data_IF_610193185014
#
_entry.id   IF_610193185014
#
_cell.length_a   1.000
_cell.length_b   1.000
_cell.length_c   1.000
_cell.angle_alpha   90.00
_cell.angle_beta   90.00
_cell.angle_gamma   90.00
#
_symmetry.space_group_name_H-M   'P 1'
#
loop_
_entity.id
_entity.type
_entity.pdbx_description
1 polymer ?
#
# COMPACT_ATOMS: atom_id res chain seq x y z
N UNK A 1 -21.35 -10.36 -62.45
CA UNK A 1 -20.23 -9.12 -62.23
C UNK A 1 -20.30 -7.88 -61.65
N UNK A 2 -22.11 -7.32 -61.24
CA UNK A 2 -22.51 -6.39 -60.68
C UNK A 2 -22.42 -6.29 -59.26
N UNK A 3 -22.86 -7.17 -58.62
CA UNK A 3 -22.63 -7.22 -57.05
C UNK A 3 -21.62 -6.64 -56.49
N UNK A 4 -20.08 -6.34 -56.73
CA UNK A 4 -18.83 -6.63 -55.94
C UNK A 4 -18.67 -5.04 -55.93
N UNK A 5 -18.99 -4.12 -57.16
CA UNK A 5 -18.84 -2.43 -57.21
C UNK A 5 -19.76 -2.11 -56.24
N UNK A 6 -20.67 -2.41 -56.01
CA UNK A 6 -22.12 -1.78 -55.16
C UNK A 6 -21.33 -2.19 -53.45
N UNK A 7 -21.24 -3.26 -53.03
CA UNK A 7 -20.61 -3.43 -51.72
C UNK A 7 -19.24 -2.92 -51.55
N UNK A 8 -19.10 -2.74 -52.40
CA UNK A 8 -17.61 -1.51 -52.23
C UNK A 8 -17.61 -0.11 -51.95
N UNK A 9 -18.38 0.20 -52.54
CA UNK A 9 -18.99 1.57 -52.49
C UNK A 9 -19.63 1.85 -51.26
N UNK A 10 -20.66 0.85 -50.59
CA UNK A 10 -21.27 1.33 -49.51
C UNK A 10 -20.13 0.85 -48.53
N UNK A 11 -19.14 -0.02 -48.25
CA UNK A 11 -18.30 0.02 -47.03
C UNK A 11 -17.48 1.03 -47.17
N UNK A 12 -17.01 1.81 -48.45
CA UNK A 12 -16.71 3.03 -48.34
C UNK A 12 -17.70 4.20 -46.92
N UNK A 13 -18.59 4.26 -47.74
CA UNK A 13 -19.32 5.63 -47.47
C UNK A 13 -19.18 4.72 -45.87
N UNK A 14 -19.83 4.12 -45.24
CA UNK A 14 -19.50 2.99 -43.82
C UNK A 14 -18.09 3.63 -42.72
N UNK A 15 -17.20 3.71 -43.49
CA UNK A 15 -15.84 4.04 -43.11
C UNK A 15 -15.53 5.63 -42.99
N UNK A 16 -16.46 5.81 -43.85
CA UNK A 16 -15.80 7.54 -43.87
C UNK A 16 -16.83 7.75 -42.94
N UNK A 17 -17.78 7.57 -42.97
CA UNK A 17 -19.00 8.01 -41.43
C UNK A 17 -18.77 7.37 -40.24
N UNK A 18 -18.05 6.22 -39.72
CA UNK A 18 -17.39 6.19 -38.81
C UNK A 18 -16.29 7.20 -38.52
N UNK A 19 -15.24 6.81 -39.68
CA UNK A 19 -13.83 8.26 -38.99
C UNK A 19 -14.60 9.45 -38.78
N UNK A 20 -15.49 9.99 -39.63
CA UNK A 20 -16.28 10.97 -38.98
C UNK A 20 -17.12 11.29 -37.88
N UNK A 21 -17.82 10.48 -37.41
CA UNK A 21 -18.27 10.16 -35.94
C UNK A 21 -17.28 10.42 -35.07
N UNK A 22 -15.84 9.36 -35.68
CA UNK A 22 -14.35 9.20 -34.32
C UNK A 22 -13.87 10.36 -34.44
N UNK A 23 -13.93 11.48 -35.55
CA UNK A 23 -13.78 12.79 -35.28
C UNK A 23 -14.05 13.98 -34.75
N UNK A 24 -15.33 13.36 -34.82
CA UNK A 24 -16.26 14.46 -34.15
C UNK A 24 -16.25 13.91 -32.14
N UNK A 25 -16.84 12.94 -32.44
CA UNK A 25 -16.46 12.44 -30.35
C UNK A 25 -15.41 12.72 -30.14
N UNK A 26 -13.99 12.71 -30.81
CA UNK A 26 -12.61 13.32 -30.40
C UNK A 26 -12.70 14.83 -30.36
N UNK A 27 -13.12 15.53 -30.98
CA UNK A 27 -13.67 17.28 -31.02
C UNK A 27 -14.48 17.70 -30.08
N UNK A 28 -15.31 16.76 -29.65
CA UNK A 28 -16.07 16.96 -28.23
C UNK A 28 -15.51 16.67 -27.14
N UNK A 29 -14.68 15.49 -27.05
CA UNK A 29 -13.64 15.20 -25.79
C UNK A 29 -12.87 16.20 -25.82
N UNK A 30 -12.32 16.17 -26.83
CA UNK A 30 -11.54 17.77 -26.73
C UNK A 30 -11.97 19.24 -26.30
N UNK A 31 -13.25 19.57 -26.27
CA UNK A 31 -13.70 20.54 -26.21
C UNK A 31 -14.84 20.79 -25.00
N UNK A 32 -15.36 19.49 -24.46
CA UNK A 32 -15.89 19.35 -23.26
C UNK A 32 -15.28 18.11 -22.19
N UNK A 33 -14.54 17.08 -23.12
CA UNK A 33 -13.55 16.16 -21.93
C UNK A 33 -12.54 16.82 -21.49
N UNK A 34 -12.03 18.05 -22.04
CA UNK A 34 -10.94 18.11 -21.61
C UNK A 34 -10.61 18.14 -20.31
N UNK A 35 -9.24 17.14 -20.35
CA UNK A 35 -8.50 17.16 -18.66
C UNK A 35 -8.73 19.08 -18.42
N UNK A 36 -9.24 18.98 -17.39
CA UNK A 36 -9.44 20.37 -16.63
C UNK A 36 -8.19 21.30 -16.75
N UNK A 37 -8.42 22.23 -18.09
CA UNK A 37 -7.37 22.80 -17.89
C UNK A 37 -7.09 23.95 -16.42
N UNK A 38 -6.48 23.59 -15.57
CA UNK A 38 -5.95 23.64 -14.59
C UNK A 38 -5.99 25.45 -14.80
N UNK A 39 -6.30 26.13 -14.29
CA UNK A 39 -6.15 27.58 -14.11
C UNK A 39 -4.81 27.72 -14.27
N UNK A 40 -3.89 28.26 -15.27
CA UNK A 40 -2.49 28.54 -15.18
C UNK A 40 -2.01 28.80 -13.53
N UNK A 41 -1.73 28.73 -12.86
CA UNK A 41 -1.62 29.00 -11.37
C UNK A 41 -0.30 29.68 -12.32
N UNK A 42 -0.08 31.17 -11.86
CA UNK A 42 1.45 31.79 -12.33
C UNK A 42 1.88 31.16 -10.50
N UNK A 43 3.13 30.56 -11.42
CA UNK A 43 4.41 30.24 -10.87
C UNK A 43 4.74 30.81 -9.67
N UNK A 44 4.95 32.44 -9.76
CA UNK A 44 5.45 33.61 -9.00
C UNK A 44 4.50 33.74 -8.05
N UNK A 45 3.33 33.89 -8.32
CA UNK A 45 2.12 33.86 -7.30
C UNK A 45 2.21 32.80 -6.19
N UNK A 46 2.55 31.05 -6.51
CA UNK A 46 2.64 30.66 -5.88
C UNK A 46 3.53 30.37 -4.58
N UNK A 47 4.70 30.63 -5.79
CA UNK A 47 6.23 30.82 -4.79
C UNK A 47 6.16 31.94 -3.57
N UNK A 48 5.17 33.00 -4.16
CA UNK A 48 4.86 33.97 -3.16
C UNK A 48 4.83 33.19 -1.49
N UNK A 49 3.99 32.22 -1.53
CA UNK A 49 3.40 31.42 -0.58
C UNK A 49 3.68 30.26 -0.29
N UNK A 50 4.63 29.50 -0.82
CA UNK A 50 5.88 28.57 -0.36
C UNK A 50 7.00 28.37 -0.14
N UNK A 51 6.69 27.78 1.30
CA UNK A 51 7.57 27.89 2.13
C UNK A 51 8.64 26.66 1.69
N UNK A 52 10.51 26.65 2.32
CA UNK A 52 10.67 25.50 2.33
C UNK A 52 10.61 24.12 3.24
N UNK A 53 10.97 22.87 2.71
CA UNK A 53 10.49 22.05 3.24
C UNK A 53 10.76 22.08 4.86
N UNK A 54 11.76 22.20 4.98
CA UNK A 54 12.64 22.27 6.83
C UNK A 54 12.03 23.40 7.54
N UNK A 55 11.07 24.27 7.05
CA UNK A 55 10.01 24.91 7.71
C UNK A 55 8.37 24.14 8.76
N UNK A 56 8.85 22.88 7.52
CA UNK A 56 7.16 21.98 8.45
C UNK A 56 7.70 22.40 10.29
N UNK A 57 6.44 22.37 10.48
CA UNK A 57 5.82 22.87 11.54
C UNK A 57 5.17 21.63 12.03
N UNK A 58 5.04 20.24 13.04
CA UNK A 58 4.15 19.57 13.73
C UNK A 58 3.69 20.41 14.83
N UNK A 59 2.11 20.16 15.09
CA UNK A 59 1.62 20.58 16.17
C UNK A 59 2.71 19.53 17.22
N UNK A 60 2.73 19.34 18.41
CA UNK A 60 3.07 18.23 19.67
C UNK A 60 1.20 17.84 20.21
N UNK A 61 0.56 18.69 19.47
CA UNK A 61 -0.61 16.77 20.03
C UNK A 61 -1.01 16.48 18.70
N UNK A 62 -0.25 16.45 17.85
CA UNK A 62 -0.29 15.44 16.24
C UNK A 62 0.24 14.22 16.86
N UNK A 63 -0.28 12.95 16.45
CA UNK A 63 -0.21 11.64 16.33
C UNK A 63 0.33 11.17 15.56
N UNK A 64 -0.65 11.41 14.45
CA UNK A 64 0.00 10.80 12.65
C UNK A 64 0.10 12.22 11.90
N UNK A 65 0.89 12.16 11.04
CA UNK A 65 1.59 13.05 10.01
C UNK A 65 1.28 12.35 8.50
N UNK A 66 0.58 12.56 8.23
CA UNK A 66 0.00 12.11 7.34
C UNK A 66 0.29 12.93 5.50
N UNK A 67 1.46 12.54 4.40
CA UNK A 67 1.77 12.62 3.31
C UNK A 67 1.19 12.15 2.48
N UNK A 68 0.23 13.14 1.91
CA UNK A 68 -1.00 13.10 0.46
C UNK A 68 -0.35 12.71 -0.55
N UNK A 69 -0.60 12.29 -1.76
CA UNK A 69 -0.03 11.98 -3.24
C UNK A 69 -1.21 12.00 -4.10
N UNK A 70 -0.69 13.30 -5.18
CA UNK A 70 -1.65 13.72 -6.27
C UNK A 70 -1.79 12.19 -7.25
N UNK A 71 -0.67 12.36 -7.65
CA UNK A 71 -0.84 10.80 -8.86
C UNK A 71 0.44 10.15 -8.65
N UNK A 72 0.63 8.87 -8.47
CA UNK A 72 1.48 7.83 -8.41
C UNK A 72 2.99 7.50 -8.97
N UNK A 73 2.87 8.21 -9.75
CA UNK A 73 3.72 8.20 -11.03
C UNK A 73 5.06 9.47 -10.77
N UNK A 74 4.94 9.98 -10.33
CA UNK A 74 5.82 11.21 -9.98
C UNK A 74 7.00 10.95 -8.75
N UNK A 75 8.39 10.90 -9.73
CA UNK A 75 9.56 11.05 -8.68
C UNK A 75 9.15 11.88 -7.24
N UNK A 76 9.11 13.13 -7.54
CA UNK A 76 9.16 14.42 -5.94
C UNK A 76 8.36 13.81 -5.40
N UNK A 77 7.40 12.90 -5.65
CA UNK A 77 6.50 13.06 -4.40
C UNK A 77 7.02 11.91 -3.41
N UNK A 78 7.62 10.72 -3.88
CA UNK A 78 8.52 9.87 -3.54
C UNK A 78 9.96 10.94 -2.60
N UNK A 79 10.75 11.50 -3.60
CA UNK A 79 11.85 12.02 -3.00
C UNK A 79 11.09 12.68 -1.53
N UNK A 80 10.19 13.72 -1.76
CA UNK A 80 10.03 14.66 -0.87
C UNK A 80 9.16 13.82 0.57
N UNK A 81 8.78 11.92 0.52
CA UNK A 81 8.88 11.27 1.61
C UNK A 81 9.77 11.27 2.61
N UNK A 82 11.24 10.90 1.89
CA UNK A 82 12.30 11.03 2.30
C UNK A 82 12.70 11.77 3.03
N UNK A 83 12.50 12.94 2.15
CA UNK A 83 12.94 14.26 3.00
C UNK A 83 12.30 14.48 4.24
N UNK A 84 10.84 14.45 4.26
CA UNK A 84 9.87 15.19 5.46
C UNK A 84 10.24 13.99 6.36
N UNK A 85 10.53 12.42 6.07
CA UNK A 85 10.26 11.58 7.07
C UNK A 85 11.63 11.70 7.98
N UNK A 86 12.90 11.55 7.44
CA UNK A 86 14.15 12.63 8.07
C UNK A 86 13.80 13.33 8.90
N UNK A 87 13.29 14.74 8.16
CA UNK A 87 12.82 16.06 9.35
C UNK A 87 11.87 15.66 10.38
N UNK A 88 11.41 14.30 10.16
CA UNK A 88 9.95 13.84 11.55
C UNK A 88 10.67 13.27 12.41
N UNK A 89 12.11 12.66 11.39
CA UNK A 89 12.36 11.72 12.71
C UNK A 89 13.62 12.52 13.66
N UNK A 90 14.08 13.27 12.98
CA UNK A 90 15.27 14.25 13.52
C UNK A 90 14.20 15.31 14.72
N UNK A 91 13.36 15.86 14.36
CA UNK A 91 13.60 16.48 15.16
C UNK A 91 11.98 16.87 15.60
N UNK A 92 10.52 15.53 15.46
CA UNK A 92 9.64 15.02 16.23
C UNK A 92 9.70 13.89 16.83
N UNK A 93 10.61 13.23 16.57
CA UNK A 93 11.00 11.38 17.56
C UNK A 93 9.98 10.47 17.02
N UNK A 94 9.97 11.04 15.42
CA UNK A 94 9.31 9.85 14.38
C UNK A 94 9.93 8.58 14.14
N UNK A 95 9.72 7.31 15.02
CA UNK A 95 10.20 5.84 14.41
C UNK A 95 9.80 5.08 13.35
N UNK A 96 8.74 5.51 12.98
CA UNK A 96 8.22 4.60 11.99
C UNK A 96 7.38 5.28 10.20
N UNK A 97 7.45 4.82 9.76
CA UNK A 97 7.16 5.18 8.24
C UNK A 97 5.81 4.23 8.12
N UNK A 98 4.43 4.72 7.76
CA UNK A 98 3.67 3.57 7.44
C UNK A 98 3.32 4.13 6.34
N UNK A 99 2.61 2.62 4.76
CA UNK A 99 2.93 3.19 3.61
C UNK A 99 1.60 2.75 3.29
N UNK A 100 0.72 3.12 2.20
CA UNK A 100 -0.44 2.45 1.78
C UNK A 100 0.26 1.51 0.59
N UNK A 101 0.74 0.50 1.39
CA UNK A 101 1.37 -0.97 1.01
C UNK A 101 0.83 -2.10 1.34
N UNK A 102 1.18 -3.15 0.96
CA UNK A 102 0.90 -4.49 1.70
C UNK A 102 1.37 -5.05 2.69
N UNK A 103 0.54 -5.20 4.08
CA UNK A 103 1.02 -5.27 5.25
C UNK A 103 1.92 -6.39 5.52
N UNK A 104 1.54 -7.76 4.52
CA UNK A 104 3.19 -8.80 4.81
C UNK A 104 3.93 -8.34 3.83
N UNK A 105 3.90 -7.66 2.86
CA UNK A 105 4.82 -7.31 1.84
C UNK A 105 5.90 -6.25 1.99
N UNK A 106 5.22 -4.91 3.16
CA UNK A 106 5.73 -4.45 4.12
C UNK A 106 6.58 -4.37 5.19
N UNK A 107 6.48 -5.99 5.89
CA UNK A 107 6.84 -6.63 7.22
C UNK A 107 8.24 -7.06 6.57
N UNK A 108 8.00 -7.39 4.78
CA UNK A 108 9.45 -8.24 4.66
C UNK A 108 10.57 -6.57 4.53
N UNK A 109 10.18 -5.55 4.09
CA UNK A 109 10.50 -4.39 3.97
C UNK A 109 11.59 -4.41 5.21
N UNK A 110 10.04 -4.42 6.55
CA UNK A 110 10.88 -3.90 7.82
C UNK A 110 12.22 -4.70 8.54
N UNK A 111 11.82 -6.32 7.67
CA UNK A 111 12.86 -7.16 8.63
C UNK A 111 14.30 -6.88 7.62
N UNK A 112 14.11 -6.38 6.38
CA UNK A 112 15.09 -5.68 5.68
C UNK A 112 16.10 -4.92 6.55
N UNK A 113 15.47 -3.90 6.76
CA UNK A 113 15.97 -2.54 7.18
C UNK A 113 16.55 -2.85 8.96
N UNK A 114 15.97 -3.92 9.35
CA UNK A 114 16.54 -5.21 10.67
C UNK A 114 17.60 -5.70 10.48
N UNK A 115 18.02 -5.43 9.35
CA UNK A 115 19.44 -6.55 9.17
C UNK A 115 19.36 -7.80 8.03
N UNK A 116 18.26 -8.14 7.70
CA UNK A 116 17.83 -9.02 6.74
C UNK A 116 18.15 -8.95 5.20
N UNK A 117 18.54 -9.68 4.69
CA UNK A 117 19.11 -10.05 3.55
C UNK A 117 18.21 -9.66 2.56
N UNK A 118 19.34 -9.73 1.02
CA UNK A 118 18.67 -9.03 -0.19
C UNK A 118 19.59 -7.48 -0.67
N UNK A 119 18.40 -6.51 -0.95
CA UNK A 119 18.65 -5.84 -1.46
C UNK A 119 17.61 -4.28 -1.42
N UNK A 120 17.94 -3.23 -1.33
CA UNK A 120 16.54 -1.84 -1.09
C UNK A 120 15.55 -2.48 -1.95
N UNK A 121 16.09 -2.67 -3.48
CA UNK A 121 15.12 -2.80 -4.77
C UNK A 121 14.21 -4.20 -4.66
N UNK A 122 15.08 -4.92 -4.10
CA UNK A 122 14.51 -6.32 -3.60
C UNK A 122 13.04 -5.76 -2.41
N UNK A 123 13.31 -5.55 -1.68
CA UNK A 123 13.05 -4.71 0.00
C UNK A 123 11.44 -4.26 -0.90
N UNK A 124 11.95 -2.98 -1.92
CA UNK A 124 10.86 -2.21 -2.73
C UNK A 124 9.99 -2.95 -3.34
N UNK A 125 10.05 -4.39 -4.21
CA UNK A 125 9.52 -4.75 -4.92
C UNK A 125 8.40 -5.49 -3.60
N UNK A 126 8.89 -6.37 -2.85
CA UNK A 126 8.23 -6.68 -1.61
C UNK A 126 7.16 -5.90 -1.29
N UNK A 127 6.96 -4.34 -1.35
CA UNK A 127 5.70 -3.77 -0.90
C UNK A 127 4.75 -4.26 -1.58
N UNK A 128 4.48 -4.77 -2.76
CA UNK A 128 3.54 -5.78 -3.60
C UNK A 128 2.69 -5.19 -4.77
N UNK A 129 2.92 -3.10 -4.63
CA UNK A 129 2.85 -2.78 -5.97
C UNK A 129 3.69 -2.14 -6.90
N UNK A 130 3.55 -1.85 -8.25
CA UNK A 130 4.34 -1.69 -9.09
C UNK A 130 4.96 -0.12 -8.74
N UNK A 131 3.93 0.12 -8.23
CA UNK A 131 3.99 1.78 -8.11
C UNK A 131 5.42 2.48 -6.85
N UNK A 132 5.89 1.32 -6.67
CA UNK A 132 6.73 1.25 -5.53
C UNK A 132 8.42 0.69 -5.77
N UNK A 133 7.78 -0.30 -7.06
CA UNK A 133 9.38 -0.50 -7.01
C UNK A 133 10.30 0.66 -8.09
N UNK A 134 10.90 1.58 -7.22
CA UNK A 134 11.22 3.16 -7.88
C UNK A 134 12.75 3.05 -7.43
N UNK A 135 13.77 4.02 -7.56
CA UNK A 135 14.54 3.88 -6.94
C UNK A 135 14.58 4.64 -5.67
N UNK A 136 13.76 5.90 -5.41
CA UNK A 136 13.41 6.65 -4.74
C UNK A 136 12.97 6.09 -3.26
N UNK A 137 11.70 4.92 -3.50
CA UNK A 137 11.46 3.76 -2.68
C UNK A 137 12.73 2.99 -1.96
N UNK A 138 13.37 2.52 -2.66
CA UNK A 138 14.62 2.13 -2.43
C UNK A 138 15.62 2.78 -1.22
N UNK A 139 16.30 4.15 -2.00
CA UNK A 139 16.32 5.46 -1.49
C UNK A 139 15.90 5.36 0.02
N UNK A 140 14.95 5.52 0.26
CA UNK A 140 14.07 5.63 1.38
C UNK A 140 14.27 4.52 2.40
N UNK A 141 14.29 3.15 1.40
CA UNK A 141 14.38 1.72 2.46
C UNK A 141 15.88 1.80 2.83
N UNK A 142 16.82 2.43 1.98
CA UNK A 142 18.27 2.36 1.84
C UNK A 142 18.50 3.00 3.42
N UNK A 143 17.80 4.17 3.47
CA UNK A 143 18.06 5.47 4.57
C UNK A 143 17.82 4.76 6.04
N UNK A 144 16.70 4.76 6.01
CA UNK A 144 16.26 3.53 6.77
C UNK A 144 16.73 2.51 7.55
N UNK A 145 17.63 1.62 6.94
CA UNK A 145 18.45 0.59 7.09
C UNK A 145 20.06 1.18 7.71
N UNK A 146 20.48 2.31 7.41
CA UNK A 146 21.35 2.44 7.41
C UNK A 146 21.64 3.37 8.98
N UNK A 147 20.15 4.16 8.90
CA UNK A 147 19.78 4.96 10.23
C UNK A 147 19.81 3.62 11.64
N UNK A 148 19.63 2.37 10.80
CA UNK A 148 18.95 1.18 12.48
C UNK A 148 20.13 1.01 12.55
N UNK A 149 21.31 0.93 11.95
CA UNK A 149 23.13 -0.26 11.61
C UNK A 149 23.37 0.74 13.16
N UNK A 150 22.84 2.32 13.32
CA UNK A 150 23.87 2.80 14.34
C UNK A 150 22.86 3.31 15.79
N UNK A 151 21.95 2.95 15.57
CA UNK A 151 20.30 3.16 15.86
C UNK A 151 20.82 2.41 17.63
N UNK A 152 20.63 3.30 18.85
CA UNK A 152 20.00 2.95 20.10
C UNK A 152 19.33 1.96 20.40
N UNK A 153 18.85 1.31 21.26
CA UNK A 153 18.14 0.23 21.69
C UNK A 153 16.81 1.29 22.08
N UNK A 154 15.69 0.81 20.92
CA UNK A 154 14.64 1.66 20.96
C UNK A 154 14.42 2.43 19.99
N UNK A 155 15.45 2.85 19.57
CA UNK A 155 15.60 3.89 18.26
C UNK A 155 15.86 3.59 17.04
N UNK A 156 15.39 2.50 16.69
CA UNK A 156 15.51 2.52 15.33
C UNK A 156 13.82 3.09 14.69
N UNK A 157 13.95 2.68 13.63
CA UNK A 157 12.55 2.65 12.25
C UNK A 157 12.43 1.79 11.86
N UNK A 158 11.16 1.47 12.13
CA UNK A 158 10.47 0.58 11.49
C UNK A 158 9.69 1.13 10.25
N UNK A 159 9.38 0.21 9.46
CA UNK A 159 8.45 0.29 8.17
C UNK A 159 6.76 -0.23 8.41
N UNK A 160 5.85 0.25 8.30
CA UNK A 160 4.63 -0.75 7.95
C UNK A 160 3.81 -0.79 6.80
N UNK A 161 2.79 -1.40 6.70
CA UNK A 161 2.19 -1.30 5.24
C UNK A 161 0.47 -1.16 6.25
N UNK A 162 0.08 -0.69 5.46
CA UNK A 162 -1.71 -0.99 6.15
C UNK A 162 -2.49 -1.25 5.22
N UNK A 163 -2.36 -1.40 4.22
CA UNK A 163 -3.22 -2.41 2.96
C UNK A 163 -3.03 -3.92 3.14
N UNK A 164 -4.36 -4.37 2.92
CA UNK A 164 -4.49 -5.56 3.16
C UNK A 164 -4.76 -6.64 1.76
N UNK A 165 -4.85 -5.90 0.76
CA UNK A 165 -4.74 -6.10 -0.70
C UNK A 165 -4.12 -7.93 -1.44
N UNK A 166 -3.11 -8.35 -0.75
CA UNK A 166 -2.41 -9.77 -1.26
C UNK A 166 -1.71 -10.11 0.20
N UNK A 167 -2.23 -12.08 -0.11
CA UNK A 167 -2.35 -12.72 0.66
C UNK A 167 -0.81 -13.34 1.32
N UNK A 168 0.01 -13.53 0.18
CA UNK A 168 1.17 -14.26 0.27
C UNK A 168 2.06 -14.26 0.96
N UNK A 169 2.42 -12.80 1.47
CA UNK A 169 3.16 -12.44 2.48
C UNK A 169 2.70 -12.48 3.95
N UNK A 170 1.32 -11.68 4.17
CA UNK A 170 0.75 -11.88 5.76
C UNK A 170 0.44 -13.69 6.00
N UNK A 171 0.08 -14.52 5.43
CA UNK A 171 0.06 -16.38 5.15
C UNK A 171 1.80 -17.25 5.75
N UNK A 172 2.23 -16.34 5.21
CA UNK A 172 3.99 -16.77 5.02
C UNK A 172 4.32 -16.25 6.56
N UNK A 173 4.39 -15.01 6.73
CA UNK A 173 4.71 -14.70 8.06
C UNK A 173 4.27 -15.50 9.27
N UNK A 174 2.68 -15.26 9.13
CA UNK A 174 2.01 -16.28 9.86
C UNK A 174 1.77 -17.25 10.29
N UNK A 175 2.11 -18.06 9.38
CA UNK A 175 2.82 -19.50 9.11
C UNK A 175 4.23 -19.50 9.72
N UNK A 176 4.90 -18.96 9.67
CA UNK A 176 6.25 -19.10 10.56
C UNK A 176 6.29 -18.60 11.42
N UNK A 177 5.46 -17.58 12.42
CA UNK A 177 5.14 -17.49 13.84
C UNK A 177 4.23 -18.64 14.33
N UNK A 178 2.98 -19.24 13.65
CA UNK A 178 2.79 -20.52 14.39
C UNK A 178 3.78 -21.55 14.29
N UNK A 179 5.04 -21.84 13.29
CA UNK A 179 5.71 -22.69 13.57
C UNK A 179 6.92 -22.35 14.52
N UNK A 180 7.17 -21.10 15.09
CA UNK A 180 8.28 -21.14 16.13
C UNK A 180 7.02 -21.03 17.51
N UNK A 181 6.04 -20.89 17.77
CA UNK A 181 5.15 -21.09 18.93
C UNK A 181 4.30 -22.63 18.71
N UNK A 182 4.97 -23.43 17.89
CA UNK A 182 4.16 -24.68 18.16
C UNK A 182 2.34 -25.15 17.45
N UNK A 183 2.02 -23.82 17.05
CA UNK A 183 0.76 -23.69 16.61
C UNK A 183 0.44 -24.97 15.40
N UNK A 184 -0.55 -25.27 15.42
CA UNK A 184 -1.09 -26.26 14.54
C UNK A 184 -1.74 -25.42 12.71
N UNK A 185 -0.68 -25.60 12.01
CA UNK A 185 -0.84 -24.93 11.13
C UNK A 185 -1.58 -26.01 9.80
N UNK A 186 -1.79 -27.08 10.23
CA UNK A 186 -2.68 -27.86 9.00
C UNK A 186 -3.91 -27.43 8.24
N UNK A 187 -4.79 -27.04 9.13
CA UNK A 187 -6.39 -26.51 8.69
C UNK A 187 -6.01 -25.55 7.78
N UNK A 188 -4.75 -24.15 8.32
CA UNK A 188 -4.19 -22.98 7.56
C UNK A 188 -3.99 -23.04 6.21
N UNK A 189 -2.90 -24.58 6.53
CA UNK A 189 -2.75 -24.69 4.96
C UNK A 189 -3.58 -25.28 4.14
N UNK A 190 -4.75 -25.71 3.98
CA UNK A 190 -5.67 -25.87 3.59
C UNK A 190 -6.70 -24.77 2.88
N UNK A 191 -6.54 -23.49 3.86
CA UNK A 191 -6.85 -22.38 3.26
C UNK A 191 -6.53 -21.87 2.03
N UNK A 192 -5.55 -21.99 1.23
CA UNK A 192 -4.64 -21.52 0.22
C UNK A 192 -4.07 -22.69 -0.75
N UNK A 193 -4.08 -22.15 -1.94
CA UNK A 193 -4.14 -22.74 -3.00
C UNK A 193 -3.10 -21.60 -3.56
N UNK A 194 -1.64 -21.79 -3.87
CA UNK A 194 -0.54 -20.79 -4.64
C UNK A 194 -0.59 -19.78 -3.65
N UNK A 195 -0.80 -18.68 -4.57
CA UNK A 195 -1.00 -17.18 -3.66
C UNK A 195 -2.43 -16.68 -3.64
N UNK A 196 -3.73 -17.73 -3.42
CA UNK A 196 -4.70 -17.62 -3.44
C UNK A 196 -5.24 -18.16 -2.44
N UNK A 197 -6.51 -17.82 -1.90
CA UNK A 197 -7.45 -18.26 -1.43
C UNK A 197 -8.29 -19.81 -2.19
N UNK A 198 -7.95 -21.13 -1.21
CA UNK A 198 -8.57 -22.28 -1.95
C UNK A 198 -10.33 -21.79 -2.61
N UNK A 199 -10.63 -22.73 -3.88
CA UNK A 199 -11.89 -22.24 -4.30
C UNK A 199 -12.99 -23.06 -3.53
N UNK A 200 -12.26 -24.68 -2.38
CA UNK A 200 -12.87 -25.45 -1.82
C UNK A 200 -12.88 -24.54 -0.41
N UNK A 201 -12.62 -23.41 0.34
CA UNK A 201 -12.88 -22.64 1.47
C UNK A 201 -13.43 -21.43 1.55
N UNK A 202 -14.65 -21.46 1.70
CA UNK A 202 -15.80 -20.19 1.88
C UNK A 202 -15.37 -19.44 2.66
N UNK A 203 -16.02 -17.95 3.40
CA UNK A 203 -15.52 -17.22 4.05
C UNK A 203 -15.61 -17.76 5.13
N UNK A 204 -16.63 -18.68 6.00
CA UNK A 204 -16.98 -19.02 6.54
C UNK A 204 -15.57 -19.79 7.41
N UNK A 205 -15.23 -21.06 6.85
CA UNK A 205 -14.57 -21.38 6.76
C UNK A 205 -13.09 -20.75 7.14
N UNK A 206 -13.01 -19.88 5.96
CA UNK A 206 -11.50 -19.42 6.69
C UNK A 206 -11.43 -18.06 7.56
N UNK A 207 -12.71 -18.01 7.86
CA UNK A 207 -12.60 -16.81 9.26
C UNK A 207 -12.95 -17.63 10.61
N UNK A 208 -13.67 -19.04 10.95
CA UNK A 208 -13.54 -19.66 11.90
C UNK A 208 -11.77 -20.20 12.29
N UNK A 209 -11.43 -20.87 11.06
CA UNK A 209 -10.24 -21.20 10.71
C UNK A 209 -8.96 -20.35 11.55
N UNK A 210 -8.87 -18.93 10.90
CA UNK A 210 -8.35 -17.91 11.28
C UNK A 210 -8.48 -17.50 12.88
N UNK A 211 -9.70 -17.32 13.43
CA UNK A 211 -10.20 -17.03 14.58
C UNK A 211 -9.48 -18.26 15.25
N UNK A 212 -9.32 -19.58 15.17
CA UNK A 212 -9.11 -20.27 16.12
C UNK A 212 -7.35 -20.01 16.02
N UNK A 213 -6.69 -20.00 15.11
CA UNK A 213 -5.15 -19.74 14.99
C UNK A 213 -4.89 -18.43 15.58
N UNK A 214 -5.63 -17.45 15.83
CA UNK A 214 -5.61 -16.43 16.69
C UNK A 214 -5.84 -16.48 17.76
N UNK A 215 -7.01 -17.16 18.52
CA UNK A 215 -6.57 -17.97 19.89
C UNK A 215 -5.48 -18.45 20.73
N UNK A 216 -5.21 -19.87 19.75
CA UNK A 216 -3.96 -20.72 20.18
C UNK A 216 -2.50 -19.51 20.18
N UNK A 217 -2.54 -18.62 19.05
CA UNK A 217 -1.61 -16.98 19.18
C UNK A 217 -1.20 -16.85 20.21
N UNK A 218 -2.78 -16.34 21.01
CA UNK A 218 -3.05 -15.55 22.34
C UNK A 218 -2.56 -16.25 23.52
N UNK A 219 -3.20 -17.48 23.42
CA UNK A 219 -2.67 -18.39 24.47
C UNK A 219 -1.41 -19.13 24.79
N UNK A 220 -0.53 -18.62 23.57
CA UNK A 220 0.87 -19.08 23.66
C UNK A 220 2.07 -17.66 23.78
N UNK A 221 1.43 -16.81 23.73
CA UNK A 221 1.58 -15.26 24.04
C UNK A 221 2.64 -14.96 22.94
N UNK A 222 1.66 -15.27 22.20
CA UNK A 222 2.25 -14.73 19.88
C UNK A 222 2.26 -13.28 20.34
N UNK A 223 3.27 -12.99 19.83
CA UNK A 223 3.35 -11.38 19.32
C UNK A 223 2.14 -10.36 18.71
N UNK A 224 2.16 -9.19 18.73
CA UNK A 224 1.25 -8.86 18.36
C UNK A 224 1.31 -8.49 16.61
N UNK A 225 1.94 -8.61 16.50
CA UNK A 225 2.44 -8.83 15.15
C UNK A 225 2.06 -10.20 14.38
N UNK A 226 1.97 -11.24 14.80
CA UNK A 226 1.88 -12.13 14.50
C UNK A 226 0.22 -12.38 14.69
N UNK A 227 -0.61 -11.78 16.01
CA UNK A 227 -1.70 -11.91 16.29
C UNK A 227 -2.66 -11.39 14.95
N UNK A 228 -1.49 -9.50 14.13
CA UNK A 228 -2.44 -8.94 13.74
C UNK A 228 -2.16 -9.49 12.25
N UNK A 229 -1.43 -10.56 11.53
CA UNK A 229 -1.20 -10.80 10.72
C UNK A 229 -2.96 -11.87 10.46
N UNK A 230 -2.82 -12.29 11.51
CA UNK A 230 -4.37 -13.02 11.22
C UNK A 230 -5.64 -11.85 10.70
N UNK A 231 -5.60 -10.63 11.49
CA UNK A 231 -6.77 -9.60 11.53
C UNK A 231 -6.63 -9.11 9.79
N UNK A 232 -5.28 -9.09 9.36
CA UNK A 232 -4.98 -8.61 8.06
C UNK A 232 -5.39 -9.37 6.93
N UNK A 233 -5.24 -10.95 7.53
CA UNK A 233 -5.90 -12.27 6.83
C UNK A 233 -7.46 -12.15 6.65
N UNK A 234 -8.52 -11.90 7.69
CA UNK A 234 -9.33 -11.76 8.12
C UNK A 234 -9.78 -10.66 7.06
N UNK A 235 -9.47 -9.50 7.13
CA UNK A 235 -9.67 -8.60 5.86
C UNK A 235 -9.55 -8.72 5.09
N UNK A 236 -8.57 -9.25 4.24
CA UNK A 236 -8.59 -9.79 2.86
C UNK A 236 -9.33 -10.63 2.39
N UNK A 237 -9.69 -11.73 3.46
CA UNK A 237 -10.63 -12.47 3.41
C UNK A 237 -12.13 -12.46 2.69
N UNK A 238 -12.25 -11.22 3.57
CA UNK A 238 -13.71 -10.49 3.47
C UNK A 238 -14.16 -9.38 2.50
N UNK A 239 -12.54 -9.01 1.68
CA UNK A 239 -12.50 -8.19 0.63
C UNK A 239 -12.78 -8.64 -0.41
N UNK A 240 -12.11 -10.20 -0.53
CA UNK A 240 -12.43 -10.75 -1.82
C UNK A 240 -13.86 -11.27 -1.56
N UNK A 241 -14.80 -11.07 -1.00
CA UNK A 241 -16.41 -11.46 -1.23
C UNK A 241 -17.13 -10.16 -1.36
N UNK A 242 -16.82 -9.53 -1.81
CA UNK A 242 -16.73 -7.58 -1.91
C UNK A 242 -16.48 -7.27 -3.63
N UNK A 243 -17.44 -6.52 -4.11
CA UNK A 243 -17.42 -5.86 -5.44
C UNK A 243 -17.67 -4.12 -5.34
N UNK A 244 -16.90 -3.51 -5.89
CA UNK A 244 -17.77 -1.81 -6.42
C UNK A 244 -17.09 -1.48 -5.05
N UNK A 245 -18.02 -0.19 -4.36
CA UNK A 245 -18.26 0.73 -3.53
C UNK A 245 -17.93 -0.44 -2.26
N UNK A 246 -18.89 -1.68 -2.29
CA UNK A 246 -18.68 -2.13 -0.57
C UNK A 246 -17.45 -2.51 -0.42
N UNK A 247 -16.67 -2.98 -1.42
CA UNK A 247 -15.00 -3.26 -1.52
C UNK A 247 -14.00 -1.98 -1.02
N UNK A 248 -14.59 -1.22 -1.87
CA UNK A 248 -13.80 0.18 -1.22
C UNK A 248 -13.87 0.55 -0.19
N UNK A 249 -15.47 1.00 0.40
CA UNK A 249 -15.76 1.28 1.61
C UNK A 249 -15.17 0.34 2.58
N UNK A 250 -14.81 -1.20 2.80
CA UNK A 250 -14.44 -2.10 3.32
C UNK A 250 -13.06 -1.56 3.65
N UNK A 251 -12.39 -1.97 2.30
CA UNK A 251 -10.69 -1.31 2.31
C UNK A 251 -9.89 -0.10 2.96
N UNK A 252 -11.15 1.42 2.68
CA UNK A 252 -10.82 2.63 3.59
C UNK A 252 -11.05 2.11 5.11
N UNK A 253 -11.88 1.34 5.60
CA UNK A 253 -11.79 1.24 7.21
C UNK A 253 -11.19 0.44 7.44
N UNK A 254 -10.78 -0.60 7.14
CA UNK A 254 -9.57 -2.06 7.38
C UNK A 254 -8.12 -0.90 7.59
N UNK A 255 -7.82 0.15 6.67
CA UNK A 255 -6.62 0.45 6.31
C UNK A 255 -6.52 1.43 7.40
N UNK A 256 -7.81 2.30 7.90
CA UNK A 256 -8.11 3.39 8.95
C UNK A 256 -7.80 2.61 10.09
N UNK A 257 -8.17 1.82 10.47
CA UNK A 257 -8.02 0.44 11.58
C UNK A 257 -6.29 -0.12 11.77
N UNK A 258 -5.98 -0.12 10.37
CA UNK A 258 -4.80 -0.73 10.46
C UNK A 258 -3.72 0.29 11.23
N UNK A 259 -3.71 1.11 10.57
CA UNK A 259 -3.13 2.90 11.02
C UNK A 259 -3.22 2.98 12.58
N UNK A 260 -4.42 2.94 12.54
CA UNK A 260 -4.24 3.27 14.62
C UNK A 260 -4.08 2.01 15.32
N UNK A 261 -3.80 0.81 14.56
CA UNK A 261 -2.81 -0.10 15.23
C UNK A 261 -1.79 -0.01 15.32
N UNK A 262 -0.80 0.75 13.83
CA UNK A 262 0.39 0.69 13.86
C UNK A 262 1.05 2.26 14.90
N UNK A 263 0.00 3.18 15.33
CA UNK A 263 -0.09 3.87 16.46
C UNK A 263 0.25 3.09 17.77
N UNK A 264 -0.86 2.50 17.97
CA UNK A 264 -0.74 1.56 19.31
C UNK A 264 0.46 0.82 19.33
N UNK A 265 1.08 0.37 18.50
CA UNK A 265 2.44 -0.41 18.20
C UNK A 265 3.56 0.55 19.00
N UNK A 266 3.88 2.01 17.97
CA UNK A 266 4.36 2.55 18.31
C UNK A 266 4.34 3.15 19.72
N UNK A 267 3.38 3.61 20.29
CA UNK A 267 3.10 4.04 21.44
C UNK A 267 4.00 3.16 23.12
N UNK A 268 3.34 1.41 22.24
CA UNK A 268 4.02 0.77 23.04
C UNK A 268 5.55 0.96 23.56
N UNK A 269 5.97 1.12 22.00
CA UNK A 269 7.39 0.97 21.96
C UNK A 269 7.88 2.76 22.44
N UNK A 270 7.19 3.51 22.69
CA UNK A 270 7.78 4.83 23.31
C UNK A 270 7.74 5.89 22.73
N UNK A 271 7.08 5.55 21.13
CA UNK A 271 6.48 6.44 20.59
C UNK A 271 5.58 7.16 19.92
N UNK A 272 5.46 8.56 20.04
CA UNK A 272 4.02 9.07 20.38
C UNK A 272 3.57 9.25 18.86
N UNK A 273 4.56 9.36 18.07
CA UNK A 273 3.91 9.64 16.19
C UNK A 273 4.60 8.69 15.48
N UNK A 274 3.81 8.44 14.48
CA UNK A 274 3.89 7.76 13.67
C UNK A 274 4.07 8.82 12.17
#
# INVERSE_FOLDING_TARGET
MKNKKTRRFKIRYIVFGLLGVMALAALVFMRFGGFGTGENVNPEEFLAYAEPVENITVPESAKIIALGEATHGNAEFQQLKLEVFKLMVKNNGVRAFALEGDYGGCEQVNRYIHGGEGTAQEAAAAIGFSIYRTEEMAELISYMRQYNESALEGEDLRFYGFDMQRLSYSMRFLKESCKELEVDTTNLQKLVEGENWSSECDLSTRTETLTQVKKELESKNGSENAIHFVDILMQHSELQTLTNDDGATLRDQSMAENVQWILQQEQRNGHEKI
#
